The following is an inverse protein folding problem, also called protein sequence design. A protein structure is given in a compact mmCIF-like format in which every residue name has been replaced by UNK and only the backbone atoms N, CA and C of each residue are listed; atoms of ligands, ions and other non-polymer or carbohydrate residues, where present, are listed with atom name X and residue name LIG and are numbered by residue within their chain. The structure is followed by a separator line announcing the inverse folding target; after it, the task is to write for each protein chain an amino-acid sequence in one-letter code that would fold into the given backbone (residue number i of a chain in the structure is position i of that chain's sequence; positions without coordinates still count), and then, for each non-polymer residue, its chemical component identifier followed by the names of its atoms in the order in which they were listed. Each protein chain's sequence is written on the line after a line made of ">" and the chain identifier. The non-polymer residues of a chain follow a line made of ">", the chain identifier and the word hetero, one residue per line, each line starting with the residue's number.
data_IF_325957645882
#
_entry.id   IF_325957645882
#
_cell.length_a   1.000
_cell.length_b   1.000
_cell.length_c   1.000
_cell.angle_alpha   90.00
_cell.angle_beta   90.00
_cell.angle_gamma   90.00
#
_symmetry.space_group_name_H-M   'P 1'
#
loop_
_entity.id
_entity.type
_entity.pdbx_description
1 polymer ?
#
# COMPACT_ATOMS: atom_id res chain seq x y z
N UNK A 1 -2.77 24.72 2.41
CA UNK A 1 -3.51 24.45 3.47
C UNK A 1 -2.58 24.65 4.64
N UNK A 2 -3.04 25.94 5.86
CA UNK A 2 -2.43 26.83 6.83
C UNK A 2 -2.01 24.99 7.72
N UNK A 3 -0.60 25.46 8.12
CA UNK A 3 -0.15 24.39 9.39
C UNK A 3 -0.76 24.30 10.26
N UNK A 4 -1.20 25.63 10.98
CA UNK A 4 -2.21 25.44 11.83
C UNK A 4 -3.25 25.10 11.65
N UNK A 5 -4.13 24.42 10.34
CA UNK A 5 -5.41 23.52 10.67
C UNK A 5 -4.83 22.30 10.50
N UNK A 6 -3.80 21.61 10.40
CA UNK A 6 -3.06 20.55 10.26
C UNK A 6 -2.74 20.02 11.69
N UNK A 7 -2.38 20.86 12.74
CA UNK A 7 -2.14 20.65 13.92
C UNK A 7 -3.28 20.22 14.80
N UNK A 8 -4.62 21.26 14.57
CA UNK A 8 -5.80 20.81 14.90
C UNK A 8 -6.44 19.30 15.25
N UNK A 9 -5.59 18.72 13.58
CA UNK A 9 -6.62 17.25 13.38
C UNK A 9 -5.11 16.31 13.59
N UNK A 10 -3.96 16.65 13.38
CA UNK A 10 -2.99 15.93 14.00
C UNK A 10 -3.18 14.76 14.82
N UNK A 11 -3.14 13.84 14.51
CA UNK A 11 -2.47 12.66 15.55
C UNK A 11 -1.51 12.91 16.38
N UNK A 12 -1.69 12.74 17.62
CA UNK A 12 -0.40 13.25 18.98
C UNK A 12 0.22 12.13 18.75
N UNK A 13 -0.33 11.10 18.86
CA UNK A 13 0.69 10.07 18.93
C UNK A 13 0.28 9.33 17.90
N UNK A 14 1.05 8.20 17.14
CA UNK A 14 1.02 7.16 16.08
C UNK A 14 1.16 5.75 16.96
N UNK A 15 1.93 5.90 17.79
CA UNK A 15 2.08 4.47 18.76
C UNK A 15 0.65 3.56 19.28
N UNK A 16 0.42 2.86 18.89
CA UNK A 16 -0.43 2.22 19.05
C UNK A 16 -0.45 1.26 20.99
N UNK A 17 -1.51 1.22 20.96
CA UNK A 17 -1.78 0.62 22.85
C UNK A 17 -1.07 -0.55 23.00
N UNK A 18 -0.66 -0.79 24.21
CA UNK A 18 0.45 -1.81 24.54
C UNK A 18 -1.04 -3.30 24.56
N UNK A 19 -1.76 -2.81 25.10
CA UNK A 19 -3.19 -3.66 24.98
C UNK A 19 -3.50 -4.89 23.49
N UNK A 20 -3.27 -3.87 22.40
CA UNK A 20 -3.35 -4.05 21.57
C UNK A 20 -2.15 -5.10 20.77
N UNK A 21 -2.67 -6.49 20.37
CA UNK A 21 -1.26 -7.13 20.21
C UNK A 21 -1.28 -7.56 18.40
N UNK A 22 -2.29 -7.28 17.92
CA UNK A 22 -1.95 -6.93 16.50
C UNK A 22 -2.67 -5.83 15.73
N UNK A 23 -1.68 -5.23 14.97
CA UNK A 23 -2.24 -3.87 14.07
C UNK A 23 -1.62 -4.63 12.37
N UNK A 24 -2.74 -4.47 11.72
CA UNK A 24 -2.49 -4.44 10.32
C UNK A 24 -2.54 -3.07 9.14
N UNK A 25 -2.18 -2.62 8.28
CA UNK A 25 -2.00 -1.69 7.69
C UNK A 25 -1.33 -1.82 6.65
N UNK A 26 -2.63 -1.91 5.71
CA UNK A 26 -2.37 -1.45 3.95
C UNK A 26 -2.00 -0.06 3.69
N UNK A 27 -1.11 -0.02 2.84
CA UNK A 27 -0.20 1.32 2.59
C UNK A 27 -0.06 1.52 0.96
N UNK A 28 -0.84 2.54 0.43
CA UNK A 28 -0.73 2.83 -0.82
C UNK A 28 0.54 3.65 -1.57
N UNK A 29 1.29 3.26 -2.33
CA UNK A 29 2.62 3.87 -2.92
C UNK A 29 2.42 5.03 -3.33
N UNK A 30 1.55 4.75 -4.94
CA UNK A 30 1.32 5.57 -5.56
C UNK A 30 1.02 7.44 -5.11
N UNK A 31 0.06 7.28 -3.54
CA UNK A 31 -0.84 8.47 -3.64
C UNK A 31 0.28 9.52 -3.20
N UNK A 32 0.02 10.44 -4.12
CA UNK A 32 0.55 11.60 -4.38
C UNK A 32 0.26 13.45 -3.36
N UNK A 33 -1.01 13.05 -3.64
CA UNK A 33 -1.87 14.44 -2.37
C UNK A 33 -1.40 14.25 -1.40
N UNK A 34 -1.17 15.36 -1.09
CA UNK A 34 -0.20 15.73 0.58
C UNK A 34 -1.55 16.10 1.57
N UNK A 35 -3.15 16.00 0.83
CA UNK A 35 -3.66 15.96 1.74
C UNK A 35 -3.99 15.02 2.22
N UNK A 36 -4.00 13.58 1.42
CA UNK A 36 -3.75 12.01 2.17
C UNK A 36 -2.47 11.22 1.89
N UNK A 37 -1.40 12.09 2.78
CA UNK A 37 -0.64 11.49 3.32
C UNK A 37 -0.82 10.68 4.57
N UNK A 38 0.49 9.57 5.05
CA UNK A 38 -0.14 8.43 5.93
C UNK A 38 0.60 8.70 7.02
N UNK A 39 -0.30 8.66 7.98
CA UNK A 39 0.55 8.58 8.98
C UNK A 39 0.97 6.44 9.70
N UNK A 40 2.46 6.47 9.46
CA UNK A 40 2.49 5.07 9.82
C UNK A 40 2.47 4.75 11.34
N UNK A 41 1.66 3.20 11.51
CA UNK A 41 1.55 2.69 12.96
C UNK A 41 2.74 2.34 13.48
N UNK A 42 3.39 2.37 14.76
CA UNK A 42 3.81 2.81 15.40
C UNK A 42 3.89 1.63 16.33
N UNK A 43 4.95 0.60 16.43
CA UNK A 43 4.80 -0.86 17.80
C UNK A 43 4.87 -0.07 19.06
N UNK A 44 4.31 -0.55 20.36
CA UNK A 44 4.34 0.01 21.37
C UNK A 44 5.89 -1.01 21.92
N UNK A 45 6.27 0.17 22.53
CA UNK A 45 8.14 -0.38 23.55
C UNK A 45 8.27 -1.59 24.14
N UNK A 46 7.06 -1.81 24.52
CA UNK A 46 6.69 -3.24 25.72
C UNK A 46 6.66 -4.76 24.42
N UNK A 47 5.96 -4.04 23.24
CA UNK A 47 6.32 -5.16 22.14
C UNK A 47 7.63 -5.52 21.59
N UNK A 48 8.08 -4.21 21.52
CA UNK A 48 9.48 -4.04 21.03
C UNK A 48 10.43 -4.72 21.57
N UNK A 49 10.17 -4.57 23.44
CA UNK A 49 11.07 -5.18 23.99
C UNK A 49 10.94 -6.64 24.25
N UNK A 50 9.65 -7.21 23.98
CA UNK A 50 9.69 -8.48 23.87
C UNK A 50 9.75 -9.13 22.37
N UNK A 51 10.00 -8.68 21.48
CA UNK A 51 10.27 -8.83 20.49
C UNK A 51 9.34 -9.73 19.80
N UNK A 52 8.38 -8.93 20.09
CA UNK A 52 6.94 -9.41 19.23
C UNK A 52 6.44 -8.30 18.05
N UNK A 53 5.88 -8.94 17.55
CA UNK A 53 5.51 -7.93 16.35
C UNK A 53 4.31 -7.75 16.40
N UNK A 54 3.79 -6.31 16.44
CA UNK A 54 2.74 -5.85 16.91
C UNK A 54 1.63 -5.42 15.87
N UNK A 55 3.07 -4.12 15.02
CA UNK A 55 2.43 -3.75 13.89
C UNK A 55 2.87 -4.30 12.12
N UNK A 56 2.36 -5.32 11.71
CA UNK A 56 2.44 -5.68 10.14
C UNK A 56 2.15 -3.98 9.26
N UNK A 57 2.89 -3.53 8.46
CA UNK A 57 2.65 -2.59 7.51
C UNK A 57 3.44 -2.92 6.42
N UNK A 58 2.24 -3.19 5.47
CA UNK A 58 2.41 -4.09 3.85
C UNK A 58 2.27 -2.61 3.02
N UNK A 59 2.93 -2.34 1.85
CA UNK A 59 2.64 -1.32 0.94
C UNK A 59 2.44 -1.91 -0.39
N UNK A 60 1.00 -1.57 -1.56
CA UNK A 60 0.52 -1.86 -2.31
C UNK A 60 0.52 -1.16 -3.33
N UNK A 61 0.56 -1.33 -4.59
CA UNK A 61 0.74 -0.08 -5.85
C UNK A 61 -1.24 0.65 -5.59
N UNK A 62 -0.50 1.37 -6.03
CA UNK A 62 -1.78 2.72 -6.30
C UNK A 62 -2.27 3.65 -5.59
N UNK A 63 -2.78 4.49 -5.26
CA UNK A 63 -3.73 5.44 -4.55
C UNK A 63 -4.17 4.87 -3.08
N UNK A 64 -4.51 5.99 -2.45
CA UNK A 64 -5.15 5.27 -1.39
C UNK A 64 -6.66 4.96 -1.63
N UNK A 65 -7.40 5.33 -2.16
CA UNK A 65 -8.51 4.70 -2.76
C UNK A 65 -8.52 2.60 -3.94
N UNK A 66 -7.42 2.58 -4.21
CA UNK A 66 -6.74 1.79 -4.85
C UNK A 66 -6.85 0.74 -4.07
N UNK A 67 -6.14 1.21 -2.64
CA UNK A 67 -5.60 0.30 -1.60
C UNK A 67 -7.31 0.04 -0.58
N UNK A 68 -7.83 0.89 -0.42
CA UNK A 68 -8.78 1.00 0.48
C UNK A 68 -10.07 0.50 0.05
N UNK A 69 -10.40 0.83 -1.44
CA UNK A 69 -11.35 0.38 -2.35
C UNK A 69 -11.99 1.52 -2.29
N UNK A 70 -12.07 2.12 -3.40
CA UNK A 70 -12.80 3.87 -3.68
C UNK A 70 -13.79 3.44 -4.82
N UNK A 71 -13.46 2.71 -6.00
CA UNK A 71 -14.27 2.51 -7.69
C UNK A 71 -14.42 0.89 -8.11
N UNK A 72 -15.29 1.05 -8.93
CA UNK A 72 -15.09 -0.62 -9.84
C UNK A 72 -14.34 -0.49 -10.66
N UNK A 73 -13.65 0.50 -10.92
CA UNK A 73 -12.78 0.61 -12.20
C UNK A 73 -11.53 -0.11 -11.46
N UNK A 74 -10.62 0.29 -10.40
CA UNK A 74 -9.70 0.04 -9.33
C UNK A 74 -9.92 -1.12 -8.52
N UNK A 75 -11.48 -2.11 -9.02
CA UNK A 75 -11.39 -2.97 -7.97
C UNK A 75 -10.36 -3.99 -7.72
N UNK A 76 -9.69 -4.53 -8.66
CA UNK A 76 -8.55 -5.64 -9.01
C UNK A 76 -7.51 -5.16 -8.00
N UNK A 77 -6.98 -3.80 -7.83
CA UNK A 77 -6.24 -3.35 -7.24
C UNK A 77 -6.59 -3.15 -5.48
N UNK A 78 -7.86 -2.56 -5.53
CA UNK A 78 -8.31 -2.86 -3.81
C UNK A 78 -8.73 -4.16 -3.32
N UNK A 79 -9.00 -4.87 -3.81
CA UNK A 79 -9.36 -6.67 -4.08
C UNK A 79 -7.61 -7.56 -3.41
N UNK A 80 -6.62 -6.91 -4.26
CA UNK A 80 -5.69 -7.37 -3.64
C UNK A 80 -4.88 -7.40 -2.15
N UNK A 81 -5.85 -5.53 -1.93
CA UNK A 81 -4.96 -5.62 -0.38
C UNK A 81 -6.20 -5.88 0.20
N UNK A 82 -7.68 -6.31 -0.19
CA UNK A 82 -8.45 -6.43 0.58
C UNK A 82 -8.56 -8.41 0.69
N UNK A 83 -8.17 -9.23 0.01
CA UNK A 83 -7.35 -10.29 -0.11
C UNK A 83 -6.43 -10.53 1.34
N UNK A 84 -5.38 -9.67 0.89
CA UNK A 84 -4.55 -9.78 2.13
C UNK A 84 -4.66 -9.16 3.76
N UNK A 85 -5.49 -8.44 3.92
CA UNK A 85 -6.26 -8.25 5.09
C UNK A 85 -6.93 -9.51 5.45
N UNK A 86 -8.14 -10.01 4.89
CA UNK A 86 -8.32 -11.34 4.75
C UNK A 86 -7.65 -12.25 5.45
N UNK A 87 -6.43 -12.37 4.78
CA UNK A 87 -5.74 -13.88 5.91
C UNK A 87 -5.19 -13.08 6.78
N UNK A 88 -4.82 -11.95 6.95
CA UNK A 88 -4.52 -11.78 8.24
C UNK A 88 -5.15 -11.70 9.63
N UNK A 89 -6.87 -11.52 9.32
CA UNK A 89 -7.64 -11.68 10.19
C UNK A 89 -8.30 -12.62 11.05
N UNK A 90 -8.38 -13.51 9.46
CA UNK A 90 -8.41 -15.63 9.06
C UNK A 90 -7.29 -15.94 10.10
N UNK A 91 -6.43 -15.72 9.93
CA UNK A 91 -5.16 -16.32 10.92
C UNK A 91 -5.69 -15.89 12.30
N UNK A 92 -6.15 -14.82 12.53
CA UNK A 92 -6.17 -14.60 14.07
C UNK A 92 -7.93 -15.15 14.81
N UNK A 93 -7.98 -15.59 13.58
CA UNK A 93 -9.40 -16.68 13.75
C UNK A 93 -10.92 -16.14 13.15
N UNK A 94 -10.89 -15.20 12.84
CA UNK A 94 -12.11 -14.40 12.23
C UNK A 94 -12.96 -15.29 10.79
N UNK A 95 -13.83 -15.71 11.21
CA UNK A 95 -14.20 -16.49 10.26
C UNK A 95 -14.99 -15.78 8.68
N UNK A 96 -14.67 -16.39 7.79
CA UNK A 96 -14.92 -16.08 6.48
C UNK A 96 -15.57 -16.24 5.80
N UNK A 97 -16.75 -15.54 5.18
CA UNK A 97 -17.20 -16.37 4.27
C UNK A 97 -16.46 -17.09 2.86
N UNK A 98 -16.26 -17.90 2.94
CA UNK A 98 -15.11 -17.97 1.74
C UNK A 98 -16.02 -18.13 0.06
N UNK A 99 -16.91 -18.86 0.42
CA UNK A 99 -17.97 -18.73 -1.02
C UNK A 99 -18.12 -17.14 -1.44
N UNK A 100 -18.35 -16.13 -0.60
CA UNK A 100 -18.51 -14.88 -1.20
C UNK A 100 -17.26 -14.83 -1.40
N UNK A 101 -15.58 -14.60 -0.65
CA UNK A 101 -14.48 -14.07 -1.54
C UNK A 101 -14.63 -14.80 -2.69
N UNK A 102 -14.55 -15.67 -3.34
CA UNK A 102 -14.50 -16.68 -4.42
C UNK A 102 -15.25 -16.26 -5.47
N UNK A 103 -15.88 -15.64 -5.30
CA UNK A 103 -17.39 -14.71 -6.75
C UNK A 103 -17.44 -13.33 -6.73
N UNK A 104 -16.38 -12.49 -5.54
CA UNK A 104 -16.49 -11.08 -5.04
C UNK A 104 -15.39 -10.42 -5.51
N UNK A 105 -13.91 -11.08 -4.67
CA UNK A 105 -12.66 -10.82 -4.97
C UNK A 105 -11.70 -11.12 -5.97
N UNK A 106 -11.56 -10.23 -6.62
CA UNK A 106 -10.61 -10.57 -8.03
C UNK A 106 -9.55 -9.95 -8.00
N UNK A 107 -8.56 -10.49 -7.39
CA UNK A 107 -7.31 -9.75 -7.33
C UNK A 107 -6.76 -9.32 -8.77
N UNK A 108 -6.16 -7.86 -8.91
CA UNK A 108 -5.87 -7.91 -10.31
C UNK A 108 -4.67 -6.82 -9.89
N UNK A 109 -3.28 -7.12 -10.09
CA UNK A 109 -2.55 -5.99 -9.64
C UNK A 109 -2.09 -5.43 -11.03
N UNK A 110 -2.51 -5.87 -12.08
CA UNK A 110 -2.64 -5.04 -13.49
C UNK A 110 -3.15 -3.60 -14.33
N UNK A 111 -4.56 -3.87 -13.13
CA UNK A 111 -5.62 -2.74 -13.01
C UNK A 111 -5.12 -1.51 -12.99
N UNK A 112 -5.68 -0.77 -14.45
CA UNK A 112 -5.38 0.81 -14.20
C UNK A 112 -5.56 1.48 -12.92
N UNK A 113 -5.36 2.76 -12.98
CA UNK A 113 -5.52 3.50 -11.79
C UNK A 113 -5.13 4.89 -12.10
N UNK A 114 -6.03 5.86 -11.83
CA UNK A 114 -5.73 7.65 -12.08
C UNK A 114 -4.64 7.94 -10.73
N UNK A 115 -3.57 8.48 -10.77
CA UNK A 115 -2.93 8.96 -9.78
C UNK A 115 -2.79 10.63 -10.17
N UNK A 116 -3.87 11.17 -10.84
CA UNK A 116 -3.61 12.68 -11.15
C UNK A 116 -4.57 13.31 -10.30
N UNK A 117 -3.92 14.71 -9.52
CA UNK A 117 -4.44 15.16 -8.59
C UNK A 117 -5.33 16.21 -9.44
N UNK A 118 -6.14 16.08 -8.65
CA UNK A 118 -7.12 17.19 -9.40
C UNK A 118 -8.19 17.99 -8.21
N UNK A 119 -8.34 19.52 -8.60
CA UNK A 119 -9.29 20.42 -7.65
C UNK A 119 -10.16 19.39 -6.97
N UNK A 120 -10.68 20.13 -5.61
CA UNK A 120 -9.56 20.68 -4.66
C UNK A 120 -8.47 20.11 -4.33
N UNK A 121 -7.78 18.77 -5.09
CA UNK A 121 -7.04 18.10 -3.80
C UNK A 121 -5.35 18.86 -4.45
N UNK A 122 -5.80 18.85 -5.23
CA UNK A 122 -4.25 19.76 -6.10
C UNK A 122 -3.94 20.86 -5.36
N UNK A 123 -4.72 21.50 -4.99
CA UNK A 123 -4.10 22.87 -4.02
C UNK A 123 -3.48 22.49 -2.93
N UNK A 124 -3.13 21.55 -2.22
CA UNK A 124 -1.76 21.76 -1.22
C UNK A 124 -0.55 21.03 -1.88
N UNK A 125 -0.62 20.57 -3.33
CA UNK A 125 0.50 20.01 -3.84
C UNK A 125 0.58 18.69 -3.76
N UNK A 126 1.51 18.12 -4.36
CA UNK A 126 2.10 16.72 -4.23
C UNK A 126 3.65 16.54 -3.93
N UNK A 127 3.39 15.32 -3.11
CA UNK A 127 4.81 14.80 -3.22
C UNK A 127 4.42 13.23 -3.07
N UNK A 128 5.44 12.60 -3.58
CA UNK A 128 5.87 10.91 -2.88
C UNK A 128 5.72 10.88 -1.09
N UNK A 129 5.12 9.51 -0.53
CA UNK A 129 4.97 9.45 0.80
C UNK A 129 6.60 9.16 1.10
N UNK A 130 7.20 9.03 2.04
CA UNK A 130 7.93 8.41 3.05
C UNK A 130 7.79 6.97 3.22
N UNK A 131 8.95 6.15 2.55
CA UNK A 131 8.88 4.60 2.84
C UNK A 131 9.77 4.98 3.74
N UNK A 132 9.16 3.70 4.78
CA UNK A 132 10.11 3.04 6.22
C UNK A 132 10.15 1.59 5.72
N UNK A 133 10.63 0.60 5.08
CA UNK A 133 10.88 -0.22 5.24
C UNK A 133 12.00 -1.06 3.84
N UNK A 134 11.65 -1.85 3.71
CA UNK A 134 12.71 -2.95 2.72
C UNK A 134 11.86 -3.30 1.92
N UNK A 135 12.10 -4.24 0.85
CA UNK A 135 12.15 -4.91 -0.12
C UNK A 135 10.81 -6.01 0.90
N UNK A 136 10.70 -6.52 1.62
CA UNK A 136 9.89 -7.46 2.58
C UNK A 136 8.64 -6.92 2.63
N UNK A 137 8.63 -5.33 3.25
CA UNK A 137 7.44 -4.66 3.61
C UNK A 137 6.73 -4.24 1.63
N UNK A 138 7.34 -4.67 1.12
CA UNK A 138 6.25 -4.63 -0.21
C UNK A 138 5.49 -6.10 -0.31
N UNK A 139 3.75 -5.64 -0.96
CA UNK A 139 3.17 -6.70 -1.38
C UNK A 139 3.09 -7.07 -2.46
N UNK A 140 3.70 -8.72 -2.81
CA UNK A 140 4.12 -9.47 -4.02
C UNK A 140 3.32 -8.44 -5.17
N UNK A 141 1.82 -7.86 -5.10
CA UNK A 141 1.48 -7.18 -6.33
C UNK A 141 2.50 -6.16 -6.60
N UNK A 142 2.66 -5.46 -6.04
CA UNK A 142 4.20 -5.07 -6.37
C UNK A 142 5.23 -4.88 -7.63
N UNK A 143 5.46 -6.11 -7.39
CA UNK A 143 6.76 -6.86 -7.98
C UNK A 143 5.80 -7.39 -9.01
N UNK A 144 4.53 -8.19 -9.19
CA UNK A 144 4.10 -8.59 -10.26
C UNK A 144 4.06 -7.41 -11.03
N UNK A 145 2.94 -6.41 -10.22
CA UNK A 145 2.88 -5.11 -11.36
C UNK A 145 3.97 -4.61 -11.81
N UNK A 146 5.00 -4.64 -11.14
CA UNK A 146 6.48 -4.09 -12.00
C UNK A 146 7.26 -4.16 -13.17
N UNK A 147 7.04 -5.80 -12.62
CA UNK A 147 7.63 -6.48 -14.17
C UNK A 147 6.45 -6.85 -15.06
N UNK A 148 5.13 -6.64 -14.62
CA UNK A 148 4.24 -6.67 -16.13
C UNK A 148 4.43 -5.66 -17.49
N UNK A 149 4.55 -6.36 -18.38
CA UNK A 149 4.93 -6.02 -19.34
C UNK A 149 3.91 -5.26 -20.31
N UNK A 150 2.77 -5.74 -20.10
CA UNK A 150 1.53 -5.27 -20.50
C UNK A 150 0.50 -4.00 -20.08
N UNK A 151 1.86 -3.82 -19.06
CA UNK A 151 1.10 -1.76 -18.58
C UNK A 151 1.60 -1.02 -19.14
N UNK A 152 1.31 -0.34 -20.07
CA UNK A 152 1.06 0.86 -20.86
C UNK A 152 1.26 2.16 -20.10
N UNK A 153 1.59 3.17 -19.66
CA UNK A 153 3.23 3.22 -19.72
C UNK A 153 3.53 1.90 -18.81
N UNK A 154 4.87 1.01 -18.84
CA UNK A 154 5.68 0.66 -17.60
C UNK A 154 5.15 0.84 -16.23
N UNK A 155 5.23 0.45 -15.11
CA UNK A 155 4.68 0.35 -13.70
C UNK A 155 6.00 1.55 -13.37
N UNK A 156 5.55 2.46 -12.74
CA UNK A 156 6.65 3.12 -11.64
C UNK A 156 6.21 3.83 -10.50
N UNK A 157 6.56 3.07 -9.15
CA UNK A 157 6.08 3.61 -8.20
C UNK A 157 6.00 5.02 -7.96
N UNK A 158 5.37 5.54 -7.49
CA UNK A 158 5.80 7.34 -6.91
C UNK A 158 6.62 7.67 -5.91
N UNK A 159 7.04 6.24 -5.02
CA UNK A 159 8.29 6.90 -3.94
C UNK A 159 9.40 6.20 -4.73
N UNK A 160 10.56 7.06 -5.05
CA UNK A 160 11.79 6.68 -5.96
C UNK A 160 12.43 5.50 -5.09
N UNK A 161 12.44 5.73 -3.50
CA UNK A 161 13.50 4.60 -2.55
C UNK A 161 13.14 2.88 -3.07
N UNK A 162 11.52 2.87 -3.09
CA UNK A 162 10.81 1.75 -3.78
C UNK A 162 11.48 1.70 -5.68
N UNK A 163 11.34 2.51 -6.29
CA UNK A 163 11.59 1.70 -7.36
C UNK A 163 13.29 1.68 -7.91
N UNK A 164 14.02 2.15 -6.83
CA UNK A 164 15.26 1.72 -6.80
C UNK A 164 15.72 0.17 -6.33
N UNK A 165 15.02 0.03 -5.23
CA UNK A 165 14.50 -1.78 -5.12
C UNK A 165 14.28 -2.45 -5.81
N UNK A 166 13.32 -2.09 -6.25
CA UNK A 166 12.60 -2.94 -7.47
C UNK A 166 13.47 -2.85 -8.53
N UNK A 167 14.14 -2.42 -9.14
CA UNK A 167 15.25 -2.27 -10.28
C UNK A 167 16.81 -3.33 -9.82
N UNK A 168 17.30 -3.06 -8.07
CA UNK A 168 18.48 -3.91 -7.90
C UNK A 168 17.61 -5.49 -7.77
N UNK A 169 16.71 -5.67 -7.33
CA UNK A 169 16.06 -7.17 -6.83
C UNK A 169 15.60 -7.53 -8.52
N UNK A 170 14.70 -6.93 -9.62
CA UNK A 170 14.28 -7.46 -10.14
C UNK A 170 14.08 -6.86 -11.74
N UNK A 171 15.26 -5.93 -11.53
CA UNK A 171 15.45 -5.53 -13.14
C UNK A 171 16.26 -5.92 -14.06
N UNK A 172 17.29 -7.25 -13.95
CA UNK A 172 17.71 -8.69 -14.68
C UNK A 172 16.26 -9.16 -14.89
N UNK A 173 15.16 -9.34 -14.61
CA UNK A 173 14.18 -10.32 -14.77
C UNK A 173 13.17 -9.30 -15.64
N UNK A 174 13.02 -8.23 -15.98
CA UNK A 174 12.50 -7.07 -16.72
C UNK A 174 12.74 -7.03 -17.98
N UNK A 175 14.53 -6.97 -17.95
CA UNK A 175 15.14 -6.72 -19.04
C UNK A 175 15.22 -8.34 -20.10
N UNK A 176 15.16 -9.15 -19.50
CA UNK A 176 14.90 -10.46 -19.77
C UNK A 176 14.01 -10.83 -20.82
N UNK A 177 12.47 -10.37 -19.94
CA UNK A 177 11.26 -10.40 -21.07
C UNK A 177 11.27 -9.35 -21.87
N UNK A 178 12.00 -8.47 -21.95
CA UNK A 178 11.63 -7.34 -23.27
C UNK A 178 12.23 -7.63 -24.27
N UNK A 179 13.91 -8.40 -24.32
CA UNK A 179 14.62 -8.95 -25.06
C UNK A 179 13.71 -10.26 -25.93
N UNK A 180 12.96 -11.18 -24.90
CA UNK A 180 12.36 -12.38 -25.92
C UNK A 180 10.93 -11.83 -26.59
N UNK A 181 10.47 -10.66 -26.65
CA UNK A 181 9.01 -10.13 -27.42
C UNK A 181 9.90 -9.68 -28.57
#
# INVERSE_FOLDING_TARGET
>A
MDEKFNERYRFYDSTINPTIEKAFHAVAIDEIRKVFDVTLIRPHSTHIRQQKEQVVQVWFPGGHGCVGGGSQKESGLSDGALLWMMEQVEALGLALDKSYIQHEVHPNCSASFDNTSKWPFNVAGTAPRQFEGDVSNLHESVKNRWTDLNINPPYKPAIPEIQMMLEQELGALRKKEIVSV
#
